data_IF_236502474653
#
_entry.id   IF_236502474653
#
_cell.length_a   1.000
_cell.length_b   1.000
_cell.length_c   1.000
_cell.angle_alpha   90.00
_cell.angle_beta   90.00
_cell.angle_gamma   90.00
#
_symmetry.space_group_name_H-M   'P 1'
#
loop_
_entity.id
_entity.type
_entity.pdbx_description
1 polymer ?
#
# COMPACT_ATOMS: atom_id res chain seq x y z
N UNK A 1 -18.16 -6.09 -27.45
CA UNK A 1 -17.25 -6.74 -26.20
C UNK A 1 -17.49 -6.39 -24.74
N UNK A 2 -17.26 -7.12 -24.11
CA UNK A 2 -17.23 -7.18 -22.99
C UNK A 2 -16.48 -5.74 -21.61
N UNK A 3 -17.16 -5.56 -20.46
CA UNK A 3 -16.32 -4.79 -19.65
C UNK A 3 -15.15 -6.03 -18.98
N UNK A 4 -14.23 -5.05 -18.37
CA UNK A 4 -12.83 -5.75 -18.25
C UNK A 4 -13.62 -6.06 -16.46
N UNK A 5 -12.83 -7.73 -16.36
CA UNK A 5 -13.47 -7.93 -14.55
C UNK A 5 -13.41 -7.19 -13.85
N UNK A 6 -14.05 -7.28 -12.92
CA UNK A 6 -13.68 -6.07 -11.90
C UNK A 6 -14.27 -4.66 -12.00
N UNK A 7 -14.52 -4.09 -13.28
CA UNK A 7 -15.27 -3.04 -14.07
C UNK A 7 -16.76 -2.82 -13.44
N UNK A 8 -17.13 -2.47 -12.58
CA UNK A 8 -18.53 -1.48 -11.60
C UNK A 8 -19.60 -1.07 -12.74
N UNK A 9 -18.47 0.13 -13.11
CA UNK A 9 -19.45 1.28 -13.74
C UNK A 9 -20.46 0.69 -15.16
N UNK A 10 -20.22 -0.77 -15.67
CA UNK A 10 -21.10 -0.85 -16.86
C UNK A 10 -21.83 -2.28 -15.99
N UNK A 11 -22.50 -2.65 -14.59
CA UNK A 11 -23.14 -3.59 -13.87
C UNK A 11 -24.66 -3.67 -13.94
N UNK A 12 -25.00 -2.48 -13.94
CA UNK A 12 -26.42 -2.15 -13.81
C UNK A 12 -26.87 -2.70 -15.31
N UNK A 13 -28.17 -2.95 -15.21
CA UNK A 13 -29.34 -3.25 -16.14
C UNK A 13 -29.63 -2.38 -17.09
N UNK A 14 -29.66 -0.91 -17.00
CA UNK A 14 -29.77 0.34 -17.70
C UNK A 14 -28.84 -0.10 -18.70
N UNK A 15 -27.53 -0.27 -18.67
CA UNK A 15 -26.27 -0.37 -19.64
C UNK A 15 -26.75 -1.09 -20.65
N UNK A 16 -27.44 -1.88 -20.60
CA UNK A 16 -27.09 -2.93 -21.32
C UNK A 16 -29.25 -3.05 -22.23
N UNK A 17 -30.13 -2.74 -21.07
CA UNK A 17 -31.85 -2.76 -21.32
C UNK A 17 -31.93 -1.44 -22.51
N UNK A 18 -31.37 -0.42 -22.22
CA UNK A 18 -31.48 0.81 -23.12
C UNK A 18 -30.53 0.46 -24.28
N UNK A 19 -31.72 1.18 -25.61
CA UNK A 19 -30.75 1.06 -26.92
C UNK A 19 -29.29 2.00 -27.09
N UNK A 20 -29.86 3.38 -26.81
CA UNK A 20 -28.45 4.30 -26.96
C UNK A 20 -27.40 4.41 -25.71
N UNK A 21 -27.75 3.45 -24.35
CA UNK A 21 -26.87 3.52 -23.44
C UNK A 21 -25.97 2.21 -23.99
N UNK A 22 -26.54 1.27 -24.52
CA UNK A 22 -25.98 -0.31 -24.94
C UNK A 22 -25.02 0.26 -26.27
N UNK A 23 -25.51 1.57 -26.95
CA UNK A 23 -24.62 1.93 -27.87
C UNK A 23 -23.81 2.69 -27.89
N UNK A 24 -23.74 3.45 -26.81
CA UNK A 24 -23.19 4.34 -26.14
C UNK A 24 -21.43 3.19 -25.66
N UNK A 25 -21.94 2.50 -24.96
CA UNK A 25 -21.02 1.29 -24.23
C UNK A 25 -20.12 0.83 -24.56
N UNK A 26 -20.94 -0.53 -25.75
CA UNK A 26 -20.32 -0.88 -26.63
C UNK A 26 -19.30 -0.29 -27.41
N UNK A 27 -19.52 0.97 -28.16
CA UNK A 27 -19.06 2.08 -28.84
C UNK A 27 -17.59 2.04 -28.13
N UNK A 28 -17.67 2.63 -26.96
CA UNK A 28 -16.70 2.91 -25.91
C UNK A 28 -15.84 1.62 -25.71
N UNK A 29 -16.33 0.86 -25.13
CA UNK A 29 -15.60 -0.71 -25.15
C UNK A 29 -14.66 -1.26 -26.48
N UNK A 30 -15.17 -1.01 -27.53
CA UNK A 30 -14.48 -1.50 -28.68
C UNK A 30 -13.63 -0.04 -29.19
N UNK A 31 -13.63 0.99 -28.74
CA UNK A 31 -12.71 2.07 -29.37
C UNK A 31 -11.62 1.92 -28.05
N UNK A 32 -12.04 1.73 -26.69
CA UNK A 32 -10.71 1.26 -25.81
C UNK A 32 -10.46 0.04 -25.96
N UNK A 33 -10.96 -1.31 -26.64
CA UNK A 33 -9.94 -2.35 -27.10
C UNK A 33 -9.25 -1.77 -28.68
N UNK A 34 -9.61 -1.05 -29.46
CA UNK A 34 -9.15 -0.49 -30.71
C UNK A 34 -7.71 0.21 -30.36
N UNK A 35 -7.87 1.38 -29.67
CA UNK A 35 -6.72 1.66 -28.80
C UNK A 35 -5.22 0.85 -28.27
N UNK A 36 -5.79 0.42 -27.45
CA UNK A 36 -5.27 -0.95 -27.15
C UNK A 36 -4.00 -1.97 -28.11
N UNK A 37 -5.25 -2.24 -29.01
CA UNK A 37 -4.72 -3.37 -29.82
C UNK A 37 -3.35 -2.74 -30.78
N UNK A 38 -3.80 -1.37 -31.04
CA UNK A 38 -3.08 -0.40 -32.01
C UNK A 38 -1.71 -0.39 -31.11
N UNK A 39 -1.24 -0.33 -29.98
CA UNK A 39 -0.33 -0.57 -29.20
C UNK A 39 0.41 -1.64 -29.14
N UNK A 40 0.11 -2.46 -29.40
CA UNK A 40 0.45 -3.55 -29.91
C UNK A 40 1.46 -4.28 -31.06
N UNK A 41 1.04 -3.07 -31.80
CA UNK A 41 1.43 -3.50 -33.12
C UNK A 41 2.40 -2.69 -33.41
N UNK A 42 3.06 -2.15 -33.09
CA UNK A 42 3.91 -0.55 -32.50
C UNK A 42 5.44 -1.48 -32.97
N UNK A 43 5.90 -1.55 -33.93
CA UNK A 43 7.35 -2.25 -33.26
C UNK A 43 8.42 -1.40 -33.13
N UNK A 44 9.80 -1.61 -32.75
CA UNK A 44 10.31 -0.42 -32.43
C UNK A 44 10.81 -0.12 -30.91
N UNK A 45 9.65 -0.35 -30.23
CA UNK A 45 9.55 0.02 -28.62
C UNK A 45 9.65 -0.62 -27.77
N UNK A 46 10.95 -0.95 -26.92
CA UNK A 46 11.13 -1.30 -25.95
C UNK A 46 10.33 -2.16 -24.97
N UNK A 47 10.05 -3.17 -24.47
CA UNK A 47 9.02 -3.85 -23.32
C UNK A 47 8.66 -2.59 -22.73
N UNK A 48 10.04 -2.33 -21.28
CA UNK A 48 9.45 -1.78 -20.47
C UNK A 48 8.45 -0.01 -20.74
N UNK A 49 9.25 0.49 -22.55
CA UNK A 49 8.35 1.61 -23.01
C UNK A 49 6.85 0.99 -22.86
N UNK A 50 7.01 0.59 -23.44
CA UNK A 50 5.68 -0.16 -24.30
C UNK A 50 4.17 -0.17 -23.21
N UNK A 51 4.57 -1.16 -22.22
CA UNK A 51 3.90 -1.53 -20.80
C UNK A 51 3.73 -0.11 -19.84
N UNK A 52 4.83 0.99 -20.15
CA UNK A 52 4.38 2.27 -20.09
C UNK A 52 3.38 2.88 -20.68
N UNK A 53 3.73 2.67 -21.83
CA UNK A 53 2.34 3.61 -23.05
C UNK A 53 0.92 2.52 -22.50
N UNK A 54 0.94 1.80 -22.35
CA UNK A 54 -0.56 0.98 -22.28
C UNK A 54 -0.89 1.13 -20.71
N UNK A 55 -0.22 1.47 -20.13
CA UNK A 55 -0.76 1.95 -18.88
C UNK A 55 -1.23 3.58 -18.80
N UNK A 56 -0.66 4.13 -19.66
CA UNK A 56 -0.98 5.51 -19.30
C UNK A 56 -2.25 5.70 -20.72
N UNK A 57 -1.76 4.93 -21.56
CA UNK A 57 -3.06 4.94 -22.77
C UNK A 57 -4.77 4.43 -21.80
N UNK A 58 -4.52 3.05 -21.05
CA UNK A 58 -5.37 2.61 -20.13
C UNK A 58 -5.90 3.84 -19.43
N UNK A 59 -5.02 4.28 -18.46
CA UNK A 59 -5.73 5.41 -17.77
C UNK A 59 -6.59 6.64 -18.44
N UNK A 60 -5.35 6.97 -19.69
CA UNK A 60 -6.66 8.25 -20.15
C UNK A 60 -8.19 7.90 -20.99
N UNK A 61 -7.80 6.38 -21.14
CA UNK A 61 -8.97 5.96 -22.26
C UNK A 61 -9.93 5.87 -21.01
N UNK A 62 -9.66 5.27 -19.95
CA UNK A 62 -10.44 4.93 -18.61
C UNK A 62 -11.29 6.16 -18.40
N UNK A 63 -10.42 7.83 -18.07
CA UNK A 63 -11.18 8.83 -17.70
C UNK A 63 -12.08 9.55 -18.22
N UNK A 64 -12.45 8.99 -19.85
CA UNK A 64 -13.60 9.27 -20.63
C UNK A 64 -14.47 8.46 -20.80
N UNK A 65 -14.37 7.34 -19.86
CA UNK A 65 -15.94 6.32 -19.88
C UNK A 65 -16.58 6.97 -19.15
N UNK A 66 -17.53 6.42 -20.06
CA UNK A 66 -19.50 7.13 -20.11
C UNK A 66 -20.02 7.25 -18.76
N UNK A 67 -19.54 6.03 -17.90
CA UNK A 67 -19.78 5.51 -16.86
C UNK A 67 -19.28 6.89 -15.80
N UNK A 68 -18.15 7.34 -15.92
CA UNK A 68 -17.87 8.84 -15.16
C UNK A 68 -18.29 10.02 -15.18
N UNK A 69 -19.93 10.29 -16.08
CA UNK A 69 -19.89 11.64 -15.94
C UNK A 69 -21.55 11.84 -16.00
N UNK A 70 -21.95 13.30 -15.22
CA UNK A 70 -23.50 12.85 -14.94
C UNK A 70 -24.23 12.60 -16.30
N UNK A 71 -23.84 13.11 -17.27
CA UNK A 71 -24.75 12.88 -18.15
C UNK A 71 -25.01 12.12 -19.24
N UNK A 72 -24.33 11.11 -19.04
CA UNK A 72 -23.83 9.80 -19.84
C UNK A 72 -23.78 8.73 -19.14
N UNK A 73 -24.37 8.98 -17.80
CA UNK A 73 -24.05 7.80 -16.68
C UNK A 73 -25.72 7.19 -15.97
N UNK A 74 -26.73 6.36 -16.87
CA UNK A 74 -28.05 6.37 -16.53
C UNK A 74 -28.46 6.29 -15.12
N UNK A 75 -27.42 5.09 -14.64
CA UNK A 75 -27.60 5.05 -12.97
C UNK A 75 -27.52 6.32 -11.75
N UNK A 76 -26.66 7.47 -12.58
CA UNK A 76 -26.15 8.71 -11.67
C UNK A 76 -27.69 9.88 -12.17
N UNK A 77 -28.47 9.50 -13.17
CA UNK A 77 -29.52 10.26 -13.84
C UNK A 77 -30.41 10.22 -13.15
N UNK A 78 -30.82 8.58 -13.31
CA UNK A 78 -32.14 8.12 -12.88
C UNK A 78 -32.33 8.22 -10.98
N UNK A 79 -30.88 8.46 -10.18
CA UNK A 79 -30.90 8.35 -9.06
C UNK A 79 -31.10 9.57 -8.37
N UNK A 80 -30.39 11.21 -9.43
CA UNK A 80 -30.66 12.33 -9.52
C UNK A 80 -32.20 13.10 -9.65
N UNK A 81 -32.89 12.05 -10.43
CA UNK A 81 -34.62 12.26 -10.66
C UNK A 81 -34.70 12.15 -9.74
N UNK A 82 -34.64 10.82 -9.29
CA UNK A 82 -35.42 10.13 -7.80
C UNK A 82 -35.16 11.44 -6.80
N UNK A 83 -34.00 11.65 -6.52
CA UNK A 83 -33.94 12.35 -5.26
C UNK A 83 -33.49 13.80 -5.68
N UNK A 84 -33.99 14.31 -6.83
CA UNK A 84 -34.55 16.03 -7.07
C UNK A 84 -32.90 16.54 -7.14
N UNK A 85 -31.55 15.99 -7.25
CA UNK A 85 -30.87 16.49 -7.25
C UNK A 85 -29.79 16.69 -5.81
N UNK A 86 -30.64 16.26 -4.53
CA UNK A 86 -29.98 16.11 -3.64
C UNK A 86 -28.40 15.02 -3.00
N UNK A 87 -28.70 14.08 -4.27
CA UNK A 87 -27.64 12.97 -4.48
C UNK A 87 -26.56 13.74 -4.51
N UNK A 88 -26.29 15.00 -5.37
CA UNK A 88 -25.38 15.96 -6.15
C UNK A 88 -24.90 16.74 -4.99
N UNK A 89 -25.89 17.21 -4.34
CA UNK A 89 -25.40 18.28 -3.19
C UNK A 89 -24.66 17.64 -2.33
N UNK A 90 -24.98 16.19 -1.93
CA UNK A 90 -23.98 14.95 -1.01
C UNK A 90 -22.78 15.00 -1.49
N UNK A 91 -22.60 14.45 -2.83
CA UNK A 91 -21.51 14.31 -3.41
C UNK A 91 -20.50 15.56 -3.55
N UNK A 92 -20.98 16.79 -4.11
CA UNK A 92 -20.26 18.20 -3.95
C UNK A 92 -19.53 18.48 -2.36
N UNK A 93 -20.63 18.16 -1.53
CA UNK A 93 -20.16 18.37 -0.21
C UNK A 93 -18.69 17.34 0.27
N UNK A 94 -18.78 16.21 0.09
CA UNK A 94 -18.29 15.36 0.28
C UNK A 94 -16.70 15.10 -0.47
N UNK A 95 -16.96 15.99 -1.65
CA UNK A 95 -15.54 16.07 -2.36
C UNK A 95 -15.37 17.58 -2.13
N UNK A 96 -15.51 18.13 -1.93
CA UNK A 96 -14.90 19.67 -0.92
C UNK A 96 -14.26 19.38 0.69
N UNK A 97 -14.85 18.48 0.89
CA UNK A 97 -14.18 17.37 2.54
C UNK A 97 -13.22 16.81 1.92
N UNK A 98 -13.45 16.12 0.73
CA UNK A 98 -12.11 15.74 0.38
C UNK A 98 -10.85 16.70 0.09
N UNK A 99 -11.23 17.38 -0.96
CA UNK A 99 -10.14 18.69 -1.25
C UNK A 99 -9.33 19.01 -0.46
N UNK A 100 -9.91 19.82 1.07
CA UNK A 100 -9.47 20.18 1.94
C UNK A 100 -9.04 19.41 2.89
N UNK A 101 -8.97 17.96 2.54
CA UNK A 101 -8.48 17.07 3.78
C UNK A 101 -6.86 16.28 3.08
N UNK A 102 -7.31 16.62 1.65
CA UNK A 102 -5.96 16.58 0.25
C UNK A 102 -5.15 17.22 0.75
N UNK A 103 -3.95 16.91 0.40
CA UNK A 103 -2.68 17.92 0.50
C UNK A 103 -2.39 18.22 -0.82
N UNK A 104 -1.23 18.18 -1.64
CA UNK A 104 -1.10 18.43 -3.03
C UNK A 104 -1.64 17.70 -4.12
N UNK A 105 -2.55 16.22 -3.40
CA UNK A 105 -3.14 15.84 -4.81
C UNK A 105 -4.45 15.24 -3.99
N UNK A 106 -5.35 15.16 -4.72
CA UNK A 106 -7.06 14.80 -4.40
C UNK A 106 -6.90 13.01 -3.81
N UNK A 107 -6.66 12.95 -2.80
CA UNK A 107 -7.25 11.45 -2.27
C UNK A 107 -8.65 11.38 -2.25
N UNK A 108 -9.43 10.60 -2.75
CA UNK A 108 -10.65 10.50 -3.15
C UNK A 108 -10.70 9.21 -1.80
N UNK A 109 -11.90 9.71 -0.95
CA UNK A 109 -11.94 8.99 0.05
C UNK A 109 -12.57 7.48 -0.24
N UNK A 110 -12.19 6.40 0.62
CA UNK A 110 -12.72 4.94 0.36
C UNK A 110 -13.25 4.64 1.31
N UNK A 111 -12.97 5.11 3.12
CA UNK A 111 -13.84 4.82 3.85
C UNK A 111 -13.95 6.22 4.48
N UNK A 112 -15.32 6.15 5.54
CA UNK A 112 -14.94 7.12 6.90
C UNK A 112 -14.00 6.86 7.12
N UNK A 113 -13.54 8.04 7.76
CA UNK A 113 -12.39 8.09 9.08
C UNK A 113 -12.52 8.03 10.44
N UNK A 114 -13.88 8.24 10.45
CA UNK A 114 -14.35 8.24 11.83
C UNK A 114 -15.09 6.81 12.27
N UNK A 115 -14.99 5.54 11.36
CA UNK A 115 -15.60 4.35 11.41
C UNK A 115 -15.20 3.20 12.18
N UNK A 116 -13.25 3.99 12.56
CA UNK A 116 -12.77 2.85 13.53
C UNK A 116 -12.16 3.78 14.55
N UNK A 117 -11.33 3.04 15.98
CA UNK A 117 -11.02 3.75 16.52
C UNK A 117 -9.52 2.82 16.97
N UNK A 118 -8.39 3.04 17.13
CA UNK A 118 -7.16 1.85 17.08
C UNK A 118 -7.44 1.68 18.68
N UNK A 119 -6.68 0.57 19.06
CA UNK A 119 -6.86 0.31 20.43
C UNK A 119 -8.44 -0.65 20.79
N UNK A 120 -9.17 -0.17 19.78
CA UNK A 120 -10.48 -0.82 20.59
C UNK A 120 -11.22 -1.92 19.17
N UNK A 121 -11.42 -1.10 18.14
CA UNK A 121 -11.93 -1.54 16.75
C UNK A 121 -11.23 -2.43 16.07
N UNK A 122 -9.88 -1.74 15.92
CA UNK A 122 -8.55 -1.93 15.15
C UNK A 122 -7.67 -2.30 15.90
N UNK A 123 -6.30 -3.02 15.55
CA UNK A 123 -5.49 -3.34 16.63
C UNK A 123 -5.36 -3.74 18.14
N UNK A 124 -7.02 -4.42 18.40
CA UNK A 124 -7.42 -4.19 19.29
C UNK A 124 -6.66 -5.95 20.23
N UNK A 125 -5.96 -6.34 19.51
CA UNK A 125 -5.10 -7.67 20.32
C UNK A 125 -4.21 -7.04 21.59
N UNK A 126 -4.65 -7.36 22.62
CA UNK A 126 -4.37 -6.71 23.83
C UNK A 126 -2.36 -7.57 24.08
N UNK A 127 -1.62 -6.39 24.57
CA UNK A 127 0.02 -6.69 24.18
C UNK A 127 0.43 -4.89 24.72
N UNK A 128 1.45 -5.27 25.29
CA UNK A 128 2.44 -4.00 26.07
C UNK A 128 3.34 -3.77 24.92
N UNK A 129 3.57 -2.01 24.83
CA UNK A 129 4.99 -1.73 24.28
C UNK A 129 5.90 -1.78 25.45
N UNK A 130 6.94 -2.67 25.22
CA UNK A 130 8.36 -3.56 25.62
C UNK A 130 9.94 -2.60 25.42
N UNK A 131 9.55 -2.49 24.58
CA UNK A 131 10.87 -0.79 24.56
C UNK A 131 10.57 -0.04 23.08
N UNK A 132 11.13 0.87 23.14
CA UNK A 132 11.44 2.15 22.43
C UNK A 132 12.53 3.31 22.02
N UNK A 133 12.49 3.29 20.69
CA UNK A 133 13.41 4.35 20.30
C UNK A 133 12.85 5.31 19.42
N UNK A 134 13.98 5.93 18.97
CA UNK A 134 13.64 6.70 17.56
C UNK A 134 12.50 6.25 16.61
N UNK A 135 12.83 5.27 16.20
CA UNK A 135 12.21 4.61 15.11
C UNK A 135 11.28 3.38 14.72
N UNK A 136 11.08 2.87 16.21
CA UNK A 136 9.61 1.92 16.55
C UNK A 136 9.22 2.21 17.99
N UNK A 137 8.39 1.46 18.34
CA UNK A 137 8.06 0.81 19.29
C UNK A 137 8.03 -0.85 19.07
N UNK A 138 8.73 -1.22 20.25
CA UNK A 138 8.24 -3.36 20.42
C UNK A 138 7.10 -3.18 20.79
N UNK A 139 6.13 -3.65 20.26
CA UNK A 139 5.22 -4.87 21.52
C UNK A 139 5.21 -6.55 21.59
N UNK A 140 4.54 -6.34 22.50
CA UNK A 140 4.83 -8.07 23.10
C UNK A 140 3.64 -8.35 23.24
N UNK A 141 2.55 -9.34 22.53
CA UNK A 141 2.04 -10.15 23.05
C UNK A 141 2.34 -11.57 23.51
N UNK A 142 1.16 -11.50 24.38
CA UNK A 142 1.49 -12.71 25.38
C UNK A 142 0.35 -14.07 24.54
N UNK A 143 0.82 -15.46 25.19
CA UNK A 143 0.17 -16.27 23.72
C UNK A 143 -1.03 -16.49 25.29
N UNK A 144 -2.37 -16.65 24.45
CA UNK A 144 -3.43 -16.93 25.51
C UNK A 144 -4.07 -18.92 25.32
N UNK A 145 -2.62 -19.70 25.72
CA UNK A 145 -2.87 -20.90 26.15
C UNK A 145 -1.96 -21.11 27.39
N UNK A 146 -2.58 -22.65 27.60
CA UNK A 146 -2.13 -22.48 28.97
C UNK A 146 -0.29 -23.02 28.79
N UNK A 147 0.20 -23.61 27.59
CA UNK A 147 1.41 -23.54 27.10
C UNK A 147 2.26 -23.05 26.16
N UNK A 148 3.03 -22.72 26.13
CA UNK A 148 3.76 -21.57 25.01
C UNK A 148 4.82 -22.28 24.04
N UNK A 149 5.20 -22.25 22.61
CA UNK A 149 6.41 -22.29 22.44
C UNK A 149 7.45 -21.23 22.50
N UNK A 150 8.50 -22.21 23.12
CA UNK A 150 9.62 -21.72 23.65
C UNK A 150 10.59 -20.79 22.41
N UNK A 151 10.92 -20.98 21.58
CA UNK A 151 11.02 -20.06 20.85
C UNK A 151 9.46 -18.62 20.15
N UNK A 152 10.26 -17.12 20.70
CA UNK A 152 9.08 -16.66 20.16
C UNK A 152 9.43 -15.95 18.69
N UNK A 153 8.17 -15.15 18.49
CA UNK A 153 7.73 -14.93 16.93
C UNK A 153 8.24 -13.16 16.96
N UNK A 154 9.30 -13.02 15.60
CA UNK A 154 9.18 -11.42 15.36
C UNK A 154 8.54 -10.91 14.18
N UNK A 155 7.82 -10.00 14.50
CA UNK A 155 6.97 -9.47 12.88
C UNK A 155 7.74 -8.72 12.65
N UNK A 156 8.35 -7.98 11.37
CA UNK A 156 8.47 -6.87 10.90
C UNK A 156 7.69 -6.75 10.08
N UNK A 157 6.88 -5.53 10.00
CA UNK A 157 5.98 -4.98 9.08
C UNK A 157 6.55 -4.16 8.25
N UNK A 158 6.06 -3.78 7.34
CA UNK A 158 5.91 -2.45 6.42
C UNK A 158 6.43 -1.88 7.26
N UNK A 159 7.08 -0.43 6.85
CA UNK A 159 7.43 1.08 7.19
C UNK A 159 6.55 1.79 6.04
N UNK A 160 5.55 1.41 5.02
CA UNK A 160 4.77 1.54 3.99
C UNK A 160 3.44 1.67 4.84
N UNK A 161 2.65 2.25 5.21
CA UNK A 161 1.75 2.19 5.86
C UNK A 161 1.64 1.83 7.75
N UNK A 162 0.75 1.29 8.52
CA UNK A 162 0.87 1.33 9.78
C UNK A 162 0.99 -0.38 10.02
N UNK A 163 1.51 -0.79 11.00
CA UNK A 163 1.75 -2.62 11.18
C UNK A 163 0.45 -3.35 11.47
N UNK A 164 -0.71 -2.45 11.72
CA UNK A 164 -1.99 -3.08 12.18
C UNK A 164 -3.07 -3.28 11.25
N UNK A 165 -2.24 -3.69 9.97
CA UNK A 165 -2.99 -4.60 8.56
C UNK A 165 -2.91 -5.96 9.32
N UNK A 166 -1.73 -6.54 9.68
CA UNK A 166 -0.87 -7.62 10.73
C UNK A 166 -2.44 -7.90 12.01
N UNK A 167 -2.78 -7.02 12.33
CA UNK A 167 -4.09 -6.54 13.83
C UNK A 167 -4.89 -5.97 13.52
N UNK A 168 -6.16 -6.24 12.39
CA UNK A 168 -7.10 -5.32 12.43
C UNK A 168 -8.19 -5.73 13.19
N UNK A 169 -9.08 -6.13 12.91
CA UNK A 169 -10.70 -6.83 13.78
C UNK A 169 -9.77 -8.23 14.11
N UNK A 170 -11.13 -8.14 15.29
CA UNK A 170 -11.03 -9.89 16.00
C UNK A 170 -11.07 -10.82 15.41
N UNK A 171 -11.82 -11.21 14.00
CA UNK A 171 -12.17 -12.09 12.92
C UNK A 171 -10.90 -11.98 11.79
N UNK A 172 -9.82 -11.32 11.67
CA UNK A 172 -9.20 -11.26 10.77
C UNK A 172 -7.78 -10.60 11.15
N UNK A 173 -7.08 -10.62 12.68
CA UNK A 173 -6.38 -10.34 13.04
C UNK A 173 -5.46 -11.66 13.43
N UNK A 174 -4.29 -11.33 12.53
CA UNK A 174 -2.91 -12.62 12.59
C UNK A 174 -2.30 -12.32 13.86
N UNK A 175 -2.04 -11.53 14.32
CA UNK A 175 -1.63 -11.66 15.57
C UNK A 175 -2.43 -12.07 16.97
N UNK A 176 -3.51 -11.95 16.69
CA UNK A 176 -4.20 -12.97 17.38
C UNK A 176 -4.07 -14.00 17.42
N UNK A 177 -5.05 -14.22 15.97
CA UNK A 177 -4.30 -15.72 15.55
C UNK A 177 -3.23 -16.33 16.02
N UNK A 178 -2.00 -15.87 15.82
CA UNK A 178 -0.56 -16.70 16.57
C UNK A 178 -0.52 -16.63 17.91
N UNK A 179 -1.05 -15.45 18.81
CA UNK A 179 -1.36 -15.71 20.31
C UNK A 179 -2.01 -16.90 20.06
N UNK A 180 -2.87 -17.46 20.01
CA UNK A 180 -4.11 -18.80 19.94
C UNK A 180 -2.93 -20.04 19.37
N UNK A 181 -2.31 -20.03 18.60
CA UNK A 181 -1.51 -21.02 18.64
C UNK A 181 -0.52 -21.59 19.53
N UNK A 182 -0.18 -20.26 20.69
CA UNK A 182 0.55 -20.64 21.90
C UNK A 182 1.98 -20.22 20.84
N UNK A 183 2.19 -18.81 20.37
CA UNK A 183 3.34 -17.95 20.35
C UNK A 183 3.17 -16.94 21.02
N UNK A 184 4.44 -16.73 21.82
CA UNK A 184 4.14 -15.14 21.90
C UNK A 184 5.08 -14.27 21.28
N UNK A 185 4.43 -13.42 20.97
CA UNK A 185 4.75 -12.57 19.46
C UNK A 185 5.36 -11.09 20.14
N UNK A 186 6.49 -10.93 19.18
CA UNK A 186 7.24 -9.49 19.56
C UNK A 186 6.55 -8.70 17.66
N UNK A 187 5.97 -7.22 17.87
CA UNK A 187 5.99 -6.78 16.65
C UNK A 187 6.60 -5.48 16.66
N UNK A 188 7.07 -5.01 16.02
CA UNK A 188 7.16 -3.59 15.33
C UNK A 188 6.27 -2.61 15.06
N UNK A 189 6.32 -1.67 15.63
CA UNK A 189 5.49 -0.33 15.32
C UNK A 189 6.27 0.61 14.87
N UNK A 190 6.79 0.61 13.96
CA UNK A 190 7.05 2.13 13.10
C UNK A 190 6.99 3.32 13.02
N UNK A 191 7.65 4.50 13.83
CA UNK A 191 7.56 5.57 13.66
C UNK A 191 7.23 6.47 12.34
N UNK A 192 6.24 6.93 12.42
CA UNK A 192 5.86 8.01 11.20
C UNK A 192 7.00 9.25 11.56
N UNK A 193 7.65 9.37 10.25
CA UNK A 193 8.90 10.21 10.06
C UNK A 193 8.02 11.61 10.06
N UNK A 194 9.02 12.54 10.94
CA UNK A 194 8.90 13.63 10.02
C UNK A 194 9.85 14.22 9.17
N UNK A 195 10.16 15.60 9.13
CA UNK A 195 10.92 16.35 8.29
C UNK A 195 12.19 16.43 9.01
N UNK A 196 12.70 16.56 10.09
CA UNK A 196 13.67 16.24 10.95
C UNK A 196 14.88 14.71 11.02
N UNK A 197 13.71 13.89 10.94
CA UNK A 197 14.15 12.57 10.71
C UNK A 197 14.70 12.52 9.12
N UNK A 198 14.93 13.23 8.16
CA UNK A 198 15.48 12.55 7.20
C UNK A 198 16.57 12.35 7.07
N UNK A 199 17.73 12.33 7.70
CA UNK A 199 18.98 11.47 7.77
C UNK A 199 18.65 10.19 7.99
N UNK A 200 17.83 9.37 8.64
CA UNK A 200 17.77 8.33 8.97
C UNK A 200 17.55 7.69 7.39
N UNK A 201 18.62 6.21 7.55
CA UNK A 201 18.66 6.14 6.20
C UNK A 201 18.13 4.46 6.61
N UNK A 202 18.75 3.42 5.36
CA UNK A 202 18.36 1.97 5.11
C UNK A 202 18.50 1.15 6.66
N UNK A 203 19.99 1.41 6.34
CA UNK A 203 20.96 0.74 7.48
C UNK A 203 20.87 1.22 8.36
N UNK A 204 20.07 2.07 9.76
CA UNK A 204 19.77 2.41 10.37
C UNK A 204 18.42 1.71 10.46
N UNK A 205 17.41 1.47 9.81
CA UNK A 205 16.45 0.83 10.03
C UNK A 205 16.84 -0.87 9.92
N UNK A 206 18.47 -1.57 9.82
CA UNK A 206 18.70 -2.63 9.86
C UNK A 206 19.28 -2.68 11.30
N UNK A 207 19.99 -1.82 11.18
CA UNK A 207 21.15 -2.10 12.72
C UNK A 207 19.96 -1.14 13.85
N UNK A 208 19.38 -0.37 14.04
CA UNK A 208 18.95 0.36 15.03
C UNK A 208 17.11 0.18 15.31
N UNK A 209 16.73 -0.96 13.97
CA UNK A 209 15.37 -0.86 14.09
C UNK A 209 15.64 -2.70 14.21
N UNK A 210 15.80 -3.55 13.45
CA UNK A 210 15.58 -5.15 13.40
C UNK A 210 16.22 -5.34 14.15
N UNK A 211 17.77 -5.24 14.04
CA UNK A 211 18.79 -5.88 15.07
C UNK A 211 18.76 -5.79 16.30
N UNK A 212 18.01 -4.42 16.79
CA UNK A 212 17.71 -3.79 18.09
C UNK A 212 16.47 -4.67 18.61
N UNK A 213 15.77 -4.77 17.65
CA UNK A 213 14.45 -5.96 18.13
C UNK A 213 15.01 -6.98 18.58
N UNK A 214 15.47 -7.77 18.11
CA UNK A 214 16.47 -9.00 17.87
C UNK A 214 16.95 -9.16 19.43
N UNK A 215 18.22 -7.85 19.49
CA UNK A 215 18.67 -8.20 20.91
C UNK A 215 17.70 -7.72 22.08
N UNK A 216 16.54 -6.81 22.04
CA UNK A 216 15.93 -6.80 23.12
C UNK A 216 15.02 -8.04 23.57
N UNK A 217 14.31 -9.12 22.09
CA UNK A 217 13.95 -9.73 22.46
C UNK A 217 14.44 -11.20 23.26
N UNK A 218 16.06 -11.14 22.50
CA UNK A 218 16.68 -12.42 23.56
C UNK A 218 16.62 -11.56 25.08
N UNK A 219 17.49 -10.45 24.95
CA UNK A 219 17.63 -9.75 26.60
C UNK A 219 16.26 -10.00 27.65
N UNK A 220 14.78 -9.70 27.11
CA UNK A 220 13.72 -9.99 27.52
C UNK A 220 13.15 -11.43 27.68
N UNK A 221 13.80 -12.53 27.25
CA UNK A 221 13.03 -14.34 27.17
C UNK A 221 14.27 -15.17 27.20
N UNK A 222 15.31 -13.93 27.28
CA UNK A 222 16.15 -14.90 27.34
C UNK A 222 16.97 -16.50 26.30
N UNK A 223 15.86 -16.03 25.08
CA UNK A 223 16.11 -17.47 23.80
C UNK A 223 16.63 -16.44 23.06
N UNK A 224 17.65 -17.05 22.56
CA UNK A 224 18.68 -16.51 21.62
C UNK A 224 18.45 -16.36 19.85
N UNK A 225 17.40 -16.76 19.73
CA UNK A 225 16.99 -17.14 18.45
C UNK A 225 15.11 -16.68 18.67
N UNK A 226 14.80 -15.95 17.41
CA UNK A 226 13.58 -16.18 16.75
C UNK A 226 13.02 -17.01 15.51
N UNK A 227 11.54 -16.87 15.38
CA UNK A 227 10.84 -17.10 14.50
C UNK A 227 10.46 -15.59 13.48
N UNK A 228 10.98 -15.20 12.74
CA UNK A 228 11.39 -14.22 12.64
C UNK A 228 10.29 -14.11 10.74
N UNK A 229 8.93 -13.12 10.78
CA UNK A 229 8.31 -13.42 9.68
C UNK A 229 8.23 -11.46 9.36
N UNK A 230 9.04 -11.36 8.07
CA UNK A 230 8.73 -10.03 7.29
C UNK A 230 7.32 -10.40 6.18
N UNK A 231 6.70 -8.98 6.53
CA UNK A 231 6.06 -8.44 5.53
C UNK A 231 5.94 -6.95 4.46
N UNK A 232 5.60 -7.85 3.61
CA UNK A 232 5.81 -6.19 2.29
C UNK A 232 7.25 -6.15 2.64
N UNK A 233 7.71 -4.80 2.26
CA UNK A 233 9.24 -4.07 2.52
C UNK A 233 9.65 -4.17 3.43
N UNK A 234 8.89 -4.74 4.69
CA UNK A 234 9.23 -5.48 5.93
C UNK A 234 9.78 -6.68 5.85
N UNK A 235 9.57 -7.50 5.02
CA UNK A 235 10.28 -8.76 4.35
C UNK A 235 11.49 -8.75 3.53
N UNK A 236 11.79 -7.49 2.74
CA UNK A 236 13.02 -6.70 2.24
C UNK A 236 13.79 -6.04 3.50
N UNK A 237 13.58 -5.78 4.02
CA UNK A 237 14.43 -5.26 5.51
C UNK A 237 14.65 -6.58 6.38
N UNK A 238 14.34 -7.45 6.52
CA UNK A 238 14.30 -8.74 7.39
C UNK A 238 15.33 -9.41 6.84
N UNK A 239 15.74 -9.44 5.24
CA UNK A 239 16.23 -10.62 4.08
C UNK A 239 17.71 -9.74 4.60
N UNK A 240 17.80 -8.08 4.15
CA UNK A 240 18.95 -7.32 4.84
C UNK A 240 19.39 -7.43 5.79
N UNK A 241 18.79 -7.61 6.74
CA UNK A 241 19.49 -7.87 8.23
C UNK A 241 20.06 -8.97 8.52
N UNK A 242 19.23 -10.19 7.53
CA UNK A 242 20.29 -11.80 8.05
C UNK A 242 21.26 -11.57 7.01
N UNK A 243 21.08 -10.80 5.95
CA UNK A 243 22.38 -10.55 5.28
C UNK A 243 23.61 -9.96 5.75
N UNK A 244 23.10 -8.88 6.50
CA UNK A 244 24.15 -8.22 7.82
C UNK A 244 25.33 -8.39 8.55
N UNK A 245 24.09 -9.73 9.13
CA UNK A 245 24.86 -10.95 10.02
C UNK A 245 25.77 -11.52 9.52
N UNK A 246 25.56 -11.99 8.62
CA UNK A 246 26.20 -13.13 7.35
C UNK A 246 27.57 -12.19 7.21
N UNK A 247 27.21 -10.63 6.58
CA UNK A 247 28.58 -9.89 6.10
C UNK A 247 29.78 -9.80 7.28
N UNK A 248 29.02 -9.20 8.35
CA UNK A 248 29.60 -8.95 9.70
C UNK A 248 30.03 -10.01 10.63
N UNK A 249 29.88 -10.99 9.57
CA UNK A 249 30.40 -12.71 10.95
C UNK A 249 29.66 -12.55 12.10
N UNK A 250 28.66 -12.27 12.46
CA UNK A 250 28.25 -12.30 13.85
C UNK A 250 26.80 -13.38 13.49
N UNK A 251 27.19 -13.92 15.03
CA UNK A 251 25.73 -14.59 14.93
C UNK A 251 24.43 -14.59 14.74
N UNK A 252 23.47 -15.55 14.24
CA UNK A 252 22.27 -15.06 13.75
C UNK A 252 21.78 -15.29 14.62
N UNK A 253 20.29 -14.28 15.00
CA UNK A 253 19.24 -14.55 15.92
C UNK A 253 18.29 -15.01 15.33
N UNK A 254 18.41 -15.26 13.97
CA UNK A 254 16.95 -15.89 13.19
C UNK A 254 16.57 -17.14 12.89
N UNK A 255 16.25 -17.67 13.46
CA UNK A 255 16.14 -19.49 13.60
C UNK A 255 15.37 -20.15 12.53
N UNK A 256 14.28 -19.06 12.20
CA UNK A 256 13.14 -19.68 10.62
C UNK A 256 12.97 -18.14 10.30
N UNK A 257 13.08 -17.91 8.87
CA UNK A 257 12.58 -16.43 8.16
C UNK A 257 11.25 -16.92 7.61
N UNK A 258 9.96 -16.61 7.40
CA UNK A 258 8.63 -16.44 6.76
C UNK A 258 8.74 -15.12 6.00
N UNK A 259 8.19 -14.75 4.90
CA UNK A 259 8.22 -13.63 4.12
C UNK A 259 6.93 -13.31 2.89
N UNK A 260 5.97 -12.58 3.87
CA UNK A 260 4.84 -12.59 3.16
C UNK A 260 4.84 -11.26 2.13
N UNK A 261 4.29 -11.72 0.86
CA UNK A 261 4.19 -10.97 -0.36
C UNK A 261 5.35 -9.62 0.06
N UNK A 262 6.88 -10.58 -0.36
CA UNK A 262 8.05 -9.81 0.25
C UNK A 262 8.33 -9.93 -1.48
N UNK A 263 9.40 -8.57 -2.25
CA UNK A 263 10.28 -8.72 -2.83
C UNK A 263 12.14 -8.84 -2.55
N UNK A 264 12.11 -9.62 -2.81
CA UNK A 264 13.62 -9.76 -2.76
C UNK A 264 14.68 -9.35 -4.22
N UNK A 265 14.11 -9.82 -5.10
CA UNK A 265 14.23 -9.79 -6.69
C UNK A 265 13.16 -8.59 -6.86
N UNK A 266 13.51 -7.37 -7.41
CA UNK A 266 12.93 -6.29 -7.86
C UNK A 266 13.02 -6.36 -9.53
N UNK A 267 13.04 -7.30 -10.12
CA UNK A 267 13.11 -6.61 -11.67
C UNK A 267 12.17 -6.79 -12.29
N UNK A 268 11.02 -7.52 -11.87
CA UNK A 268 9.81 -7.38 -11.99
C UNK A 268 9.07 -7.12 -10.99
N UNK A 269 8.98 -5.75 -10.37
CA UNK A 269 7.80 -4.86 -9.37
C UNK A 269 6.51 -5.16 -10.06
N UNK A 270 6.00 -5.51 -10.67
CA UNK A 270 4.33 -5.51 -11.23
C UNK A 270 3.87 -4.26 -11.90
N UNK A 271 3.21 -3.82 -11.79
CA UNK A 271 2.68 -2.25 -12.22
C UNK A 271 3.07 -1.12 -11.50
N UNK A 272 3.45 -1.24 -10.53
CA UNK A 272 4.36 -0.16 -9.65
C UNK A 272 5.70 -0.14 -11.02
N UNK A 273 6.52 -0.41 -11.55
CA UNK A 273 7.67 -0.38 -12.37
C UNK A 273 7.09 0.39 -13.58
N UNK A 274 5.54 0.66 -13.63
CA UNK A 274 5.40 1.69 -14.26
C UNK A 274 5.90 2.82 -14.39
N UNK A 275 6.05 3.55 -12.94
CA UNK A 275 6.51 4.88 -12.28
C UNK A 275 8.20 4.36 -11.99
N UNK A 276 9.15 3.47 -12.25
CA UNK A 276 10.35 3.53 -12.05
C UNK A 276 11.31 3.86 -13.28
N UNK A 277 11.72 4.89 -13.66
CA UNK A 277 12.55 4.92 -14.38
C UNK A 277 13.60 6.74 -13.90
N UNK A 278 14.58 6.70 -14.60
CA UNK A 278 15.75 7.35 -14.32
C UNK A 278 15.35 9.06 -14.19
N UNK A 279 14.56 9.32 -15.22
CA UNK A 279 14.05 10.81 -14.93
C UNK A 279 13.14 11.14 -13.61
N UNK A 280 12.59 10.09 -13.69
CA UNK A 280 10.87 10.11 -12.43
C UNK A 280 11.78 9.91 -11.02
N UNK A 281 12.52 8.56 -10.99
CA UNK A 281 13.31 8.61 -9.83
C UNK A 281 14.65 9.75 -9.66
N UNK A 282 15.09 10.46 -9.99
CA UNK A 282 15.95 11.16 -10.01
C UNK A 282 15.05 13.03 -9.51
N UNK A 283 13.46 12.81 -10.01
CA UNK A 283 12.89 14.28 -9.90
C UNK A 283 12.29 13.43 -8.47
N UNK A 284 12.02 12.84 -8.18
CA UNK A 284 11.31 12.31 -6.59
C UNK A 284 12.60 12.47 -5.65
N UNK A 285 13.73 12.11 -5.87
CA UNK A 285 15.17 11.98 -4.99
C UNK A 285 15.14 13.91 -4.64
N UNK A 286 15.11 14.42 -5.92
CA UNK A 286 15.25 15.98 -5.33
C UNK A 286 14.24 16.51 -4.60
N UNK A 287 12.85 16.42 -4.68
CA UNK A 287 11.72 16.48 -3.97
C UNK A 287 11.66 16.19 -2.48
N UNK A 288 12.31 15.17 -2.66
CA UNK A 288 12.69 14.19 -0.77
C UNK A 288 13.47 14.98 0.08
N UNK A 289 14.71 15.30 -0.81
CA UNK A 289 15.69 16.30 -0.30
C UNK A 289 15.31 17.49 0.20
N UNK A 290 14.49 18.27 -0.68
CA UNK A 290 13.72 19.41 -0.57
C UNK A 290 13.04 19.30 1.05
N UNK A 291 12.04 18.28 0.89
CA UNK A 291 10.92 18.08 1.81
C UNK A 291 11.27 17.10 3.29
N UNK A 292 12.60 16.33 3.17
CA UNK A 292 13.19 15.25 4.26
C UNK A 292 12.67 13.83 4.18
N UNK A 293 11.41 14.05 3.37
CA UNK A 293 10.79 12.82 3.79
C UNK A 293 9.64 12.18 2.15
N UNK A 294 9.25 11.02 1.70
CA UNK A 294 8.52 11.52 0.92
C UNK A 294 7.06 11.03 1.38
N UNK A 295 5.91 11.77 1.29
CA UNK A 295 4.55 12.39 1.72
C UNK A 295 4.04 10.86 1.73
N UNK A 296 3.45 9.79 2.29
CA UNK A 296 2.89 8.51 2.32
C UNK A 296 1.63 9.09 1.46
N UNK A 297 0.74 10.20 1.23
CA UNK A 297 -0.51 9.75 0.69
C UNK A 297 -0.20 10.09 -1.05
N UNK A 298 1.10 10.53 -1.33
CA UNK A 298 1.26 9.78 -2.64
C UNK A 298 1.21 8.57 -3.41
N UNK A 299 1.60 7.78 -2.55
CA UNK A 299 1.75 6.44 -2.29
C UNK A 299 0.23 5.75 -2.05
N UNK A 300 -0.52 6.35 -1.77
CA UNK A 300 -2.23 5.59 -1.76
C UNK A 300 -2.55 6.21 -2.98
N UNK A 301 -2.33 7.45 -3.47
CA UNK A 301 -2.82 7.73 -5.17
C UNK A 301 -2.05 7.17 -6.14
N UNK A 302 -0.81 6.87 -5.84
CA UNK A 302 -0.32 6.08 -6.66
C UNK A 302 -1.00 4.41 -6.70
N UNK A 303 -1.31 3.81 -5.95
CA UNK A 303 -1.83 2.32 -5.59
C UNK A 303 -3.42 2.74 -5.95
N UNK A 304 -4.34 3.50 -5.89
CA UNK A 304 -5.61 3.89 -6.22
C UNK A 304 -5.11 4.07 -7.79
N UNK A 305 -4.50 4.58 -8.54
CA UNK A 305 -3.89 4.99 -10.34
C UNK A 305 -3.74 3.38 -10.53
N UNK A 306 -3.04 2.72 -10.37
CA UNK A 306 -2.80 0.88 -10.30
C UNK A 306 -4.01 0.24 -10.66
N UNK A 307 -5.00 0.59 -9.90
CA UNK A 307 -6.61 -0.38 -9.96
C UNK A 307 -7.26 0.80 -10.38
N UNK A 308 -7.37 1.77 -11.23
CA UNK A 308 -7.82 2.61 -11.56
C UNK A 308 -9.60 2.35 -11.66
N UNK A 309 -10.77 1.72 -12.22
CA UNK A 309 -11.37 1.08 -12.37
C UNK A 309 -12.37 0.91 -10.83
N UNK A 310 -11.97 -0.08 -10.36
CA UNK A 310 -12.00 -0.29 -9.06
C UNK A 310 -11.88 0.54 -7.94
N UNK A 311 -11.01 1.39 -7.70
CA UNK A 311 -10.34 1.85 -6.42
C UNK A 311 -10.69 3.63 -7.00
N UNK A 312 -10.60 3.80 -8.15
CA UNK A 312 -10.65 5.58 -8.51
C UNK A 312 -11.98 6.18 -8.58
N UNK A 313 -12.49 5.47 -10.00
CA UNK A 313 -13.71 5.55 -10.89
C UNK A 313 -14.89 5.27 -10.44
N UNK A 314 -14.69 3.93 -9.63
CA UNK A 314 -15.81 3.29 -8.51
C UNK A 314 -16.08 4.60 -7.53
N UNK A 315 -15.49 4.71 -6.72
CA UNK A 315 -15.57 5.72 -5.71
C UNK A 315 -15.88 7.27 -6.01
N UNK A 316 -15.41 7.42 -7.02
CA UNK A 316 -15.64 8.83 -7.69
C UNK A 316 -17.36 8.77 -7.89
N UNK A 317 -17.33 7.66 -8.81
CA UNK A 317 -19.03 7.74 -8.97
C UNK A 317 -19.87 7.89 -8.04
N UNK A 318 -19.59 6.46 -7.10
CA UNK A 318 -20.25 5.91 -5.85
C UNK A 318 -20.23 7.36 -4.93
N UNK A 319 -19.11 8.12 -4.46
CA UNK A 319 -19.38 9.20 -3.73
C UNK A 319 -19.59 10.41 -4.19
N UNK A 320 -19.43 10.81 -5.32
CA UNK A 320 -19.31 12.56 -5.57
C UNK A 320 -20.21 12.29 -7.00
N UNK A 321 -20.97 11.23 -7.71
CA UNK A 321 -21.78 11.77 -8.48
C UNK A 321 -23.27 10.89 -7.41
N UNK A 322 -23.11 9.69 -7.26
CA UNK A 322 -24.39 9.29 -6.00
C UNK A 322 -24.21 9.86 -4.82
N UNK A 323 -23.08 10.77 -4.10
CA UNK A 323 -23.73 10.96 -3.30
C UNK A 323 -23.61 9.86 -1.94
N UNK A 324 -23.16 9.08 -2.27
CA UNK A 324 -23.01 7.81 -1.27
C UNK A 324 -21.92 7.65 -0.66
N UNK A 325 -22.15 7.16 0.75
CA UNK A 325 -20.84 7.23 1.93
C UNK A 325 -20.35 6.02 1.29
N UNK A 326 -19.04 6.17 1.58
CA UNK A 326 -17.98 4.80 1.57
C UNK A 326 -18.23 4.11 2.50
N UNK A 327 -18.26 2.80 2.39
CA UNK A 327 -18.52 1.64 3.34
C UNK A 327 -17.30 1.48 4.35
N UNK A 328 -17.28 0.78 5.39
CA UNK A 328 -16.67 1.20 6.20
C UNK A 328 -15.77 -0.28 6.43
N UNK A 329 -15.08 -0.44 5.73
CA UNK A 329 -14.04 -1.53 5.16
C UNK A 329 -12.98 -1.42 6.28
N UNK A 330 -12.45 -2.18 7.30
CA UNK A 330 -11.57 -1.89 7.83
C UNK A 330 -9.54 -1.94 7.11
N UNK A 331 -9.58 -2.82 5.45
CA UNK A 331 -8.39 -2.61 5.26
C UNK A 331 -8.23 -1.19 4.50
N UNK A 332 -9.32 -0.87 4.02
CA UNK A 332 -9.51 0.35 2.97
C UNK A 332 -9.11 1.57 4.56
N UNK A 333 -9.65 1.42 5.61
CA UNK A 333 -8.86 2.24 6.39
C UNK A 333 -7.66 2.48 6.60
N UNK A 334 -7.11 0.88 7.03
CA UNK A 334 -5.80 0.97 6.46
C UNK A 334 -5.32 1.32 5.47
N UNK A 335 -5.39 1.47 4.75
CA UNK A 335 -4.64 1.85 3.46
C UNK A 335 -4.76 3.28 3.27
N UNK A 336 -5.90 4.34 3.62
CA UNK A 336 -5.80 5.55 4.03
C UNK A 336 -4.75 5.93 5.14
N UNK A 337 -4.81 5.46 6.21
CA UNK A 337 -3.80 5.41 7.15
C UNK A 337 -2.46 5.71 6.67
N UNK A 338 -1.83 6.31 5.86
CA UNK A 338 -0.61 6.45 5.37
C UNK A 338 0.68 7.16 6.46
N UNK A 339 1.98 6.32 6.08
CA UNK A 339 3.08 6.72 6.90
C UNK A 339 4.36 7.21 5.81
N UNK A 340 4.76 8.54 6.55
CA UNK A 340 5.89 9.47 5.77
C UNK A 340 7.13 8.18 5.82
N UNK A 341 7.93 8.12 4.76
CA UNK A 341 9.37 7.49 4.55
C UNK A 341 10.84 8.36 4.48
N UNK A 342 11.45 8.28 5.80
CA UNK A 342 12.48 9.29 5.66
C UNK A 342 13.14 9.48 3.78
N UNK A 343 13.65 10.62 3.88
CA UNK A 343 13.89 11.03 2.59
C UNK A 343 15.39 9.72 1.86
N UNK A 344 16.38 9.55 2.71
CA UNK A 344 17.34 8.75 1.84
C UNK A 344 16.98 7.22 2.20
N UNK A 345 15.52 6.90 3.08
CA UNK A 345 15.44 5.66 3.00
C UNK A 345 14.56 5.41 2.07
N UNK A 346 13.53 6.65 1.58
CA UNK A 346 13.11 5.80 0.16
C UNK A 346 13.54 6.28 -1.39
N UNK A 347 14.70 7.13 -1.13
CA UNK A 347 15.68 7.39 -2.19
C UNK A 347 16.25 6.06 -2.25
N UNK A 348 16.90 4.96 -1.52
CA UNK A 348 17.49 4.23 -1.73
C UNK A 348 16.41 3.02 -2.07
N UNK A 349 15.43 2.77 -1.50
CA UNK A 349 14.23 1.95 -2.23
C UNK A 349 14.28 2.10 -3.23
N UNK A 350 13.67 3.21 -4.16
CA UNK A 350 13.70 3.63 -5.55
C UNK A 350 14.50 3.28 -6.38
N UNK A 351 15.92 3.39 -6.12
CA UNK A 351 17.09 3.65 -6.63
C UNK A 351 17.71 2.85 -6.50
N UNK A 352 17.79 1.87 -5.18
CA UNK A 352 18.79 0.59 -5.02
C UNK A 352 18.01 -0.38 -5.47
N UNK A 353 16.91 -0.51 -4.99
CA UNK A 353 15.53 -1.58 -4.96
C UNK A 353 15.37 -1.93 -6.52
N UNK A 354 14.18 -0.49 -6.89
CA UNK A 354 13.51 -0.65 -7.99
C UNK A 354 13.96 -0.16 -8.85
N UNK A 355 14.75 0.45 -9.09
CA UNK A 355 15.13 0.57 -10.63
C UNK A 355 16.53 -0.15 -10.55
N UNK A 356 17.84 -0.54 -9.72
CA UNK A 356 19.02 -0.95 -10.13
C UNK A 356 18.69 -2.68 -9.76
N UNK A 357 17.63 -3.19 -8.81
CA UNK A 357 17.64 -4.27 -8.23
C UNK A 357 19.16 -4.81 -7.50
N UNK A 358 19.74 -3.88 -6.87
CA UNK A 358 21.00 -4.04 -6.54
C UNK A 358 20.76 -5.61 -4.91
N UNK A 359 19.51 -5.44 -4.24
CA UNK A 359 19.91 -6.42 -3.40
C UNK A 359 20.60 -7.42 -3.71
N UNK A 360 19.69 -8.14 -5.53
CA UNK A 360 20.49 -9.83 -5.37
C UNK A 360 21.66 -9.88 -5.91
N UNK A 361 22.00 -8.70 -5.82
CA UNK A 361 23.54 -8.39 -6.76
C UNK A 361 24.29 -8.14 -5.55
N UNK A 362 25.60 -9.11 -5.68
CA UNK A 362 26.62 -9.54 -4.81
C UNK A 362 27.38 -8.01 -4.59
N UNK A 363 27.74 -7.77 -2.86
CA UNK A 363 28.19 -6.45 -2.75
C UNK A 363 27.74 -5.17 -3.03
N UNK A 364 27.00 -5.27 -3.85
CA UNK A 364 25.95 -3.70 -4.02
C UNK A 364 25.52 -3.01 -3.25
N UNK A 365 25.05 -3.50 -2.14
CA UNK A 365 24.54 -2.82 -0.77
C UNK A 365 25.42 -2.79 0.55
N UNK A 366 25.37 -1.93 0.60
CA UNK A 366 26.37 -1.50 1.77
C UNK A 366 25.40 -0.99 3.34
N UNK A 367 25.73 -1.71 4.57
CA UNK A 367 24.86 -1.47 5.46
C UNK A 367 25.94 -1.21 6.52
N UNK A 368 25.97 -0.14 7.52
CA UNK A 368 27.19 0.26 8.10
C UNK A 368 28.33 0.06 7.84
N UNK A 369 29.13 0.78 7.03
CA UNK A 369 29.77 0.34 6.03
C UNK A 369 30.26 -1.09 5.50
#
# INVERSE_FOLDING_TARGET
>A
VKPESGDRRFTNPLWQDEPNYDLLTQSYLHFSKLVQDMLDVVDGIPDKVRYRIHFFTRQMVNAFAPGNFLWTNPEVIQQTINEQGENLVRGMETFYDDLMNSGKYLSVRMTNNDSFSLGNDLAYTSGAVVFENELFQLLQYEAVTETVHQTPILVVPPFINKYYVLDLREQNSFVNWLRHQGHTVFLMSWCNPKAEQKNIAFDDLVVSGAVEALRVIEEMTGEKEVNAIGYCIGGTLLAATQAYYVGKRLKNHVKSATYLATLIDFDNPGSLGVFINEPVVSSIETLNEQTGYFDGRQLAVTFSLLRENTLYWNYYIENYLKGNEPSDFDILYWNSDSTNIPAKVHSFLVRQLYLNNDLIQPNKIKING
#
